data_IF_664896736422
#
_entry.id   IF_664896736422
#
_cell.length_a   1.000
_cell.length_b   1.000
_cell.length_c   1.000
_cell.angle_alpha   90.00
_cell.angle_beta   90.00
_cell.angle_gamma   90.00
#
_symmetry.space_group_name_H-M   'P 1'
#
loop_
_entity.id
_entity.type
_entity.pdbx_description
1 polymer ?
#
# COMPACT_ATOMS: atom_id res chain seq x y z
N UNK A 1 -25.67 -57.00 17.40
CA UNK A 1 -24.31 -56.47 17.60
C UNK A 1 -24.10 -55.64 15.94
N UNK A 2 -24.38 -54.18 16.40
CA UNK A 2 -24.18 -53.52 15.35
C UNK A 2 -22.75 -52.51 15.02
N UNK A 3 -21.65 -52.39 13.71
CA UNK A 3 -20.66 -52.52 13.98
C UNK A 3 -20.63 -50.76 13.20
N UNK A 4 -20.27 -49.46 14.13
CA UNK A 4 -20.77 -48.22 13.02
C UNK A 4 -19.23 -48.07 12.66
N UNK A 5 -18.76 -48.20 11.26
CA UNK A 5 -17.25 -47.88 10.56
C UNK A 5 -17.49 -46.16 10.89
N UNK A 6 -16.77 -45.89 11.42
CA UNK A 6 -16.54 -43.43 11.56
C UNK A 6 -15.38 -44.12 10.28
N UNK A 7 -15.65 -43.39 8.62
CA UNK A 7 -15.15 -43.15 8.06
C UNK A 7 -14.42 -41.88 8.28
N UNK A 8 -13.09 -41.39 9.21
CA UNK A 8 -12.85 -39.65 9.23
C UNK A 8 -11.63 -39.66 7.45
N UNK A 9 -12.75 -38.97 6.76
CA UNK A 9 -12.68 -38.05 5.40
C UNK A 9 -11.87 -37.01 6.61
N UNK A 10 -10.62 -37.54 5.96
CA UNK A 10 -9.12 -36.19 6.17
C UNK A 10 -9.78 -34.86 4.93
N UNK A 11 -10.60 -34.53 5.01
CA UNK A 11 -10.60 -32.83 4.06
C UNK A 11 -9.06 -32.69 3.77
N UNK A 12 -7.99 -32.72 3.26
CA UNK A 12 -6.91 -32.35 3.12
C UNK A 12 -7.64 -30.95 2.08
N UNK A 13 -7.74 -30.01 2.43
CA UNK A 13 -7.18 -28.72 2.19
C UNK A 13 -6.12 -27.96 1.79
N UNK A 14 -6.32 -28.27 0.11
CA UNK A 14 -5.06 -28.33 -0.76
C UNK A 14 -5.27 -26.85 -0.36
N UNK A 15 -4.15 -25.95 0.64
CA UNK A 15 -3.64 -24.78 0.51
C UNK A 15 -2.60 -24.24 -0.22
N UNK A 16 -3.64 -24.01 -1.82
CA UNK A 16 -3.08 -23.22 -2.91
C UNK A 16 -2.84 -21.93 -2.11
N UNK A 17 -1.77 -21.50 -1.58
CA UNK A 17 -1.88 -20.27 -0.85
C UNK A 17 -1.69 -19.64 -2.47
N UNK A 18 -2.40 -18.28 -2.93
CA UNK A 18 -1.96 -17.97 -3.93
C UNK A 18 -0.55 -16.97 -4.02
N UNK A 19 0.14 -17.54 -5.07
CA UNK A 19 1.33 -16.56 -5.21
C UNK A 19 1.36 -15.12 -5.04
N UNK A 20 1.77 -13.91 -4.05
CA UNK A 20 1.69 -13.21 -4.32
C UNK A 20 2.33 -11.93 -5.43
N UNK A 21 1.49 -11.19 -5.63
CA UNK A 21 2.56 -10.55 -7.25
C UNK A 21 3.51 -9.15 -6.56
N UNK A 22 4.39 -9.50 -6.98
CA UNK A 22 6.18 -9.12 -6.69
C UNK A 22 6.21 -8.11 -7.85
N UNK A 23 6.77 -6.71 -7.70
CA UNK A 23 7.12 -5.98 -8.44
C UNK A 23 6.22 -5.67 -9.78
N UNK A 24 4.93 -5.23 -9.40
CA UNK A 24 4.21 -4.94 -10.91
C UNK A 24 4.36 -3.88 -11.53
N UNK A 25 4.74 -4.45 -12.38
CA UNK A 25 5.61 -2.97 -13.41
C UNK A 25 4.64 -1.61 -13.31
N UNK A 26 3.17 -1.69 -13.95
CA UNK A 26 2.10 -0.83 -13.28
C UNK A 26 2.12 -0.06 -12.16
N UNK A 27 2.86 -0.75 -11.00
CA UNK A 27 2.85 0.06 -9.53
C UNK A 27 4.48 1.15 -9.37
N UNK A 28 5.30 1.30 -10.61
CA UNK A 28 6.78 1.57 -10.20
C UNK A 28 6.94 2.74 -11.48
N UNK A 29 6.16 2.55 -12.64
CA UNK A 29 6.04 3.61 -13.99
C UNK A 29 6.29 5.00 -13.77
N UNK A 30 5.47 5.43 -12.79
CA UNK A 30 5.89 6.49 -12.62
C UNK A 30 3.99 7.34 -13.36
N UNK A 31 3.11 6.59 -13.88
CA UNK A 31 2.33 6.31 -14.58
C UNK A 31 1.12 6.53 -14.62
N UNK A 32 0.11 6.73 -13.16
CA UNK A 32 -1.03 6.18 -12.91
C UNK A 32 -2.34 5.87 -13.84
N UNK A 33 -1.64 5.93 -14.77
CA UNK A 33 -3.04 5.43 -16.08
C UNK A 33 -2.66 3.80 -16.63
N UNK A 34 -1.54 3.84 -16.47
CA UNK A 34 -1.37 1.78 -15.79
C UNK A 34 -2.13 1.87 -14.70
N UNK A 35 -2.71 0.65 -14.71
CA UNK A 35 -3.15 -0.11 -13.40
C UNK A 35 -2.67 -1.40 -12.84
N UNK A 36 -2.88 -1.40 -11.59
CA UNK A 36 -3.09 -3.08 -11.27
C UNK A 36 -4.43 -3.05 -10.61
N UNK A 37 -4.63 -4.48 -11.15
CA UNK A 37 -6.32 -4.90 -10.68
C UNK A 37 -5.36 -6.28 -9.44
N UNK A 38 -6.29 -5.72 -8.49
CA UNK A 38 -6.28 -6.43 -7.21
C UNK A 38 -7.31 -7.93 -7.41
N UNK A 39 -7.06 -8.84 -6.20
CA UNK A 39 -7.86 -10.25 -6.40
C UNK A 39 -8.80 -9.82 -4.80
N UNK A 40 -9.27 -10.08 -5.14
CA UNK A 40 -10.31 -10.53 -4.07
C UNK A 40 -9.56 -11.31 -3.02
N UNK A 41 -9.76 -10.68 -1.94
CA UNK A 41 -9.08 -11.33 -0.78
C UNK A 41 -7.42 -11.74 -0.93
N UNK A 42 -6.77 -10.68 -1.76
CA UNK A 42 -5.24 -11.22 -2.24
C UNK A 42 -5.34 -9.85 -2.47
N UNK A 43 -5.23 -9.12 -2.11
CA UNK A 43 -4.97 -7.30 -2.35
C UNK A 43 -3.58 -7.16 -1.62
N UNK A 44 -2.64 -7.92 -2.17
CA UNK A 44 -1.19 -7.78 -1.38
C UNK A 44 -0.31 -7.84 -2.33
N UNK A 45 0.68 -6.69 -2.70
CA UNK A 45 2.13 -6.54 -3.18
C UNK A 45 3.09 -6.48 -2.98
N UNK A 46 4.19 -7.02 -3.04
CA UNK A 46 5.38 -7.05 -2.99
C UNK A 46 6.42 -6.35 -3.48
N UNK A 47 7.05 -5.24 -3.30
CA UNK A 47 8.04 -4.50 -3.91
C UNK A 47 9.73 -5.17 -3.20
N UNK A 48 10.02 -5.78 -4.20
CA UNK A 48 11.43 -6.46 -4.12
C UNK A 48 12.83 -5.62 -5.22
N UNK A 49 12.56 -4.24 -4.65
CA UNK A 49 13.72 -3.49 -5.04
C UNK A 49 15.24 -3.83 -4.93
N UNK A 50 15.31 -4.04 -3.61
CA UNK A 50 16.53 -4.15 -2.91
C UNK A 50 16.96 -3.25 -1.73
N UNK A 51 15.60 -2.05 -1.65
CA UNK A 51 16.48 -0.82 -1.73
C UNK A 51 17.43 -0.91 -0.41
N UNK A 52 18.56 0.17 -0.84
CA UNK A 52 20.17 0.16 0.12
C UNK A 52 19.82 1.41 1.00
N UNK A 53 18.76 2.38 1.21
CA UNK A 53 18.65 3.09 1.82
C UNK A 53 17.08 3.78 2.49
N UNK A 54 17.30 3.90 3.17
CA UNK A 54 15.73 4.15 4.33
C UNK A 54 14.63 4.65 3.37
N UNK A 55 13.66 3.94 3.27
CA UNK A 55 12.55 4.79 2.21
C UNK A 55 12.19 5.74 3.63
N UNK A 56 11.66 7.11 3.59
CA UNK A 56 11.33 7.76 4.03
C UNK A 56 9.67 8.41 3.87
N UNK A 57 9.30 8.27 2.78
CA UNK A 57 7.63 8.45 2.73
C UNK A 57 7.63 8.01 1.09
N UNK A 58 5.93 7.79 0.75
CA UNK A 58 5.49 7.05 -0.78
C UNK A 58 4.29 8.05 -1.21
N UNK A 59 3.63 7.42 -2.16
CA UNK A 59 2.78 8.19 -3.07
C UNK A 59 1.67 7.01 -3.27
N UNK A 60 0.80 7.10 -3.14
CA UNK A 60 -0.12 6.01 -3.43
C UNK A 60 -1.04 6.61 -4.56
N UNK A 61 -1.86 6.23 -5.75
CA UNK A 61 -2.36 6.75 -6.70
C UNK A 61 -3.86 5.86 -6.85
N UNK A 62 -4.67 7.15 -7.00
CA UNK A 62 -6.08 6.35 -7.84
C UNK A 62 -5.96 6.15 -9.10
N UNK A 63 -6.69 4.87 -9.88
CA UNK A 63 -6.89 5.16 -10.83
C UNK A 63 -7.34 5.57 -11.75
N UNK A 64 -7.60 5.56 -13.18
CA UNK A 64 -8.77 5.72 -13.83
C UNK A 64 -10.10 5.22 -13.48
N UNK A 65 -10.40 4.50 -13.10
CA UNK A 65 -11.73 3.63 -12.45
C UNK A 65 -12.41 4.20 -11.65
N UNK A 66 -13.63 3.69 -11.09
CA UNK A 66 -14.61 4.36 -9.92
C UNK A 66 -14.45 4.23 -8.68
N UNK A 67 -14.36 5.32 -8.08
CA UNK A 67 -13.96 5.71 -6.71
C UNK A 67 -14.23 4.78 -5.58
N UNK A 68 -15.37 3.29 -6.11
CA UNK A 68 -15.75 1.96 -4.99
C UNK A 68 -14.13 1.11 -5.64
N UNK A 69 -13.10 1.61 -6.58
CA UNK A 69 -12.18 0.39 -6.44
C UNK A 69 -11.13 0.97 -5.89
N UNK A 70 -10.90 2.60 -5.69
CA UNK A 70 -9.63 2.80 -4.79
C UNK A 70 -9.25 2.44 -3.40
N UNK A 71 -7.89 2.62 -3.38
CA UNK A 71 -7.52 1.89 -1.68
C UNK A 71 -8.19 3.09 -0.81
N UNK A 72 -8.95 2.35 0.10
CA UNK A 72 -9.30 3.62 1.50
C UNK A 72 -9.02 2.96 2.39
N UNK A 73 -8.05 1.85 2.58
CA UNK A 73 -7.25 1.93 3.51
C UNK A 73 -6.25 0.65 3.08
N UNK A 74 -4.78 1.26 3.77
CA UNK A 74 -4.00 0.13 3.67
C UNK A 74 -2.92 -0.23 4.54
N UNK A 75 -2.22 -0.65 4.53
CA UNK A 75 -0.94 -1.23 5.89
C UNK A 75 0.70 -1.68 4.36
N UNK A 76 1.56 -0.21 4.87
CA UNK A 76 2.95 -0.68 4.72
C UNK A 76 3.32 -1.63 5.51
N UNK A 77 4.56 -2.48 4.83
CA UNK A 77 5.19 -3.30 6.19
C UNK A 77 6.58 -3.26 5.00
N UNK A 78 7.75 -3.49 5.95
CA UNK A 78 9.01 -3.54 5.61
C UNK A 78 9.37 -5.01 5.97
N UNK A 79 10.50 -5.07 5.25
CA UNK A 79 11.29 -6.52 5.32
C UNK A 79 12.65 -6.72 5.07
N UNK A 80 13.41 -6.76 5.93
CA UNK A 80 15.03 -7.07 5.61
C UNK A 80 15.17 -8.12 5.03
N UNK A 81 14.17 -9.67 5.08
CA UNK A 81 14.83 -10.46 4.89
C UNK A 81 13.94 -11.75 3.66
N UNK A 82 12.81 -10.86 3.40
CA UNK A 82 10.93 -10.70 2.95
C UNK A 82 10.71 -12.33 3.60
N UNK A 83 10.64 -12.44 4.50
CA UNK A 83 10.35 -13.22 5.52
C UNK A 83 9.71 -13.21 6.53
N UNK A 84 10.15 -12.08 7.38
CA UNK A 84 9.67 -11.27 8.14
C UNK A 84 9.10 -10.09 7.48
N UNK A 85 8.20 -9.56 8.14
CA UNK A 85 7.17 -8.40 7.59
C UNK A 85 6.89 -7.59 9.29
N UNK A 86 7.77 -6.62 8.94
CA UNK A 86 6.95 -5.46 10.05
C UNK A 86 5.78 -4.23 9.67
N UNK A 87 5.09 -4.00 10.26
CA UNK A 87 4.29 -2.75 10.44
C UNK A 87 5.36 -1.28 9.92
N UNK A 88 5.14 -0.62 9.34
CA UNK A 88 6.07 0.38 8.97
C UNK A 88 5.23 2.00 9.30
N UNK A 89 4.02 1.43 8.56
CA UNK A 89 2.82 3.12 8.23
C UNK A 89 1.75 1.91 7.77
N UNK A 90 0.42 2.58 8.59
CA UNK A 90 -0.90 2.34 8.36
C UNK A 90 -2.00 3.87 8.50
N UNK A 91 -2.71 3.36 7.18
CA UNK A 91 -3.62 4.31 6.25
C UNK A 91 -5.17 3.70 6.65
N UNK A 92 -6.07 4.58 6.75
CA UNK A 92 -7.90 4.35 6.99
C UNK A 92 -8.06 5.42 7.03
N UNK A 93 -9.68 5.14 6.33
CA UNK A 93 -10.52 6.03 5.78
C UNK A 93 -10.17 7.21 4.73
N UNK A 94 -9.51 6.89 4.26
CA UNK A 94 -8.46 7.95 2.58
C UNK A 94 -9.53 7.61 1.92
N UNK A 95 -9.41 8.99 1.01
CA UNK A 95 -10.71 9.25 -0.24
C UNK A 95 -9.47 9.77 -1.20
N UNK A 96 -9.97 9.80 -2.59
CA UNK A 96 -9.45 10.55 -3.45
C UNK A 96 -10.72 11.15 -4.14
N UNK A 97 -10.41 12.47 -4.05
CA UNK A 97 -11.63 13.47 -4.97
C UNK A 97 -11.74 13.77 -6.22
N UNK A 98 -10.24 13.29 -6.79
CA UNK A 98 -10.59 13.31 -8.27
C UNK A 98 -9.51 11.89 -8.82
N UNK A 99 -9.63 11.13 -10.17
CA UNK A 99 -8.70 10.57 -10.64
C UNK A 99 -7.83 10.57 -11.01
N UNK A 100 -7.08 9.92 -10.89
CA UNK A 100 -5.13 9.69 -10.77
C UNK A 100 -4.44 10.68 -9.61
N UNK A 101 -5.30 10.78 -8.78
CA UNK A 101 -4.77 11.84 -7.66
C UNK A 101 -3.84 11.09 -6.91
N UNK A 102 -2.79 11.89 -6.19
CA UNK A 102 -1.74 10.95 -5.12
C UNK A 102 -2.32 11.41 -3.68
N UNK A 103 -2.10 10.70 -3.51
CA UNK A 103 -2.10 10.67 -1.94
C UNK A 103 -0.28 10.34 -1.44
N UNK A 104 -0.11 11.57 -0.46
CA UNK A 104 1.33 11.45 -0.24
C UNK A 104 1.22 10.96 1.43
N UNK A 105 2.07 9.96 1.58
CA UNK A 105 2.25 9.80 2.87
C UNK A 105 3.68 9.88 3.75
N UNK A 106 4.08 9.99 4.26
CA UNK A 106 5.75 10.03 4.89
C UNK A 106 5.28 8.55 6.44
N UNK A 107 6.36 7.94 6.22
CA UNK A 107 6.69 6.47 6.85
C UNK A 107 6.06 7.13 8.05
N UNK A 108 5.54 6.51 9.24
CA UNK A 108 5.49 6.53 10.34
C UNK A 108 6.73 5.67 11.19
N UNK A 109 7.04 4.75 10.86
CA UNK A 109 8.47 3.86 11.42
C UNK A 109 9.45 3.56 10.13
N UNK A 110 10.40 4.56 9.64
CA UNK A 110 11.27 4.17 8.72
C UNK A 110 12.39 3.71 8.98
N UNK A 111 12.86 2.52 8.36
CA UNK A 111 14.41 2.20 8.52
C UNK A 111 15.00 1.04 7.48
N UNK A 112 16.08 1.04 7.55
CA UNK A 112 16.57 0.33 5.94
C UNK A 112 15.91 -0.93 6.00
N UNK A 113 14.73 -1.26 5.32
CA UNK A 113 14.31 -2.35 5.23
C UNK A 113 14.44 -2.28 3.45
N UNK A 114 14.71 -3.72 3.03
CA UNK A 114 15.51 -3.86 1.63
C UNK A 114 13.79 -4.27 0.81
N UNK A 115 12.80 -4.31 1.33
CA UNK A 115 11.51 -4.75 0.41
C UNK A 115 10.52 -4.36 1.71
N UNK A 116 9.41 -3.75 0.72
CA UNK A 116 8.36 -3.23 1.19
C UNK A 116 6.92 -4.45 1.07
N UNK A 117 5.99 -4.36 1.64
CA UNK A 117 4.99 -4.91 1.06
C UNK A 117 3.57 -4.30 1.36
N UNK A 118 2.62 -4.24 0.27
CA UNK A 118 1.53 -2.80 0.42
C UNK A 118 0.19 -3.97 0.60
N UNK A 119 -0.57 -3.91 1.77
CA UNK A 119 -1.74 -4.75 1.94
C UNK A 119 -3.09 -3.98 2.14
N UNK A 120 -3.96 -3.73 0.98
CA UNK A 120 -5.23 -2.77 0.82
C UNK A 120 -6.23 -3.23 0.49
N UNK A 121 -7.25 -2.31 1.05
CA UNK A 121 -8.67 -2.38 0.69
C UNK A 121 -9.48 -1.63 0.26
N UNK A 122 -10.68 -1.58 -0.48
CA UNK A 122 -11.55 -0.84 -0.77
C UNK A 122 -12.67 -0.57 0.52
N UNK A 123 -13.32 0.84 0.50
CA UNK A 123 -14.19 0.62 1.65
C UNK A 123 -15.15 -0.02 1.52
N UNK A 124 -15.50 -1.01 0.33
CA UNK A 124 -16.97 -2.00 0.13
C UNK A 124 -16.59 -3.12 0.49
N UNK A 125 -15.07 -3.31 0.08
CA UNK A 125 -14.85 -4.85 -0.59
C UNK A 125 -14.95 -5.21 -1.52
N UNK A 126 -15.20 -4.34 -2.57
CA UNK A 126 -15.25 -4.42 -4.30
C UNK A 126 -13.27 -4.80 -4.31
N UNK A 127 -13.17 -5.12 -5.80
CA UNK A 127 -11.81 -4.70 -6.71
C UNK A 127 -11.18 -3.57 -6.55
N UNK A 128 -9.99 -4.35 -5.89
CA UNK A 128 -8.95 -3.35 -5.75
C UNK A 128 -8.72 -3.08 -7.21
N UNK A 129 -8.44 -1.43 -7.60
CA UNK A 129 -7.37 -0.72 -8.84
C UNK A 129 -6.69 0.38 -8.38
N UNK A 130 -5.08 -0.12 -8.31
CA UNK A 130 -3.94 0.76 -8.21
C UNK A 130 -3.62 1.40 -9.20
N UNK A 131 -3.51 2.85 -9.33
CA UNK A 131 -2.83 3.46 -10.28
C UNK A 131 -1.58 3.37 -10.02
N UNK A 132 -0.31 3.79 -8.88
CA UNK A 132 0.87 3.70 -8.80
C UNK A 132 1.03 4.24 -7.15
N UNK A 133 2.39 3.43 -6.84
CA UNK A 133 2.77 3.58 -5.38
C UNK A 133 4.60 3.83 -5.63
N UNK A 134 4.78 5.16 -5.63
CA UNK A 134 5.98 5.66 -5.89
C UNK A 134 6.47 5.90 -4.06
N UNK A 135 8.20 5.42 -4.23
CA UNK A 135 8.44 5.44 -2.55
C UNK A 135 9.68 6.38 -3.11
N UNK A 136 10.17 7.01 -2.16
CA UNK A 136 11.14 8.01 -1.78
C UNK A 136 12.11 7.99 -0.10
N UNK A 137 13.14 7.87 -0.95
CA UNK A 137 14.56 8.15 0.62
C UNK A 137 14.44 9.35 1.23
N UNK A 138 13.55 10.14 1.01
CA UNK A 138 12.93 11.68 1.46
C UNK A 138 11.60 12.15 2.04
N UNK A 139 11.83 12.43 3.36
CA UNK A 139 10.07 12.85 3.49
C UNK A 139 9.62 14.07 3.15
N UNK A 140 8.74 13.83 2.09
CA UNK A 140 8.48 14.55 1.47
C UNK A 140 7.55 15.57 2.15
N UNK A 141 7.04 15.68 3.15
CA UNK A 141 6.48 16.49 4.28
C UNK A 141 7.65 17.10 4.90
N UNK A 142 8.35 17.05 4.98
CA UNK A 142 9.85 17.75 6.08
C UNK A 142 9.76 19.19 5.23
N UNK A 143 9.69 19.01 4.41
CA UNK A 143 10.05 21.02 3.87
C UNK A 143 8.80 21.49 3.92
N UNK A 144 7.82 21.46 4.45
CA UNK A 144 6.92 22.61 4.83
C UNK A 144 7.19 23.24 6.08
N UNK A 145 7.66 22.47 6.83
CA UNK A 145 8.29 23.09 8.16
C UNK A 145 9.22 24.62 8.43
N UNK A 146 9.60 24.95 7.16
CA UNK A 146 10.41 25.86 6.79
C UNK A 146 9.44 27.08 6.01
N UNK A 147 8.31 27.01 6.29
CA UNK A 147 7.29 28.12 5.47
C UNK A 147 6.84 29.14 6.91
N UNK A 148 7.88 29.52 7.40
CA UNK A 148 7.08 31.04 7.71
C UNK A 148 6.67 31.99 7.19
N UNK A 149 5.78 31.96 7.63
CA UNK A 149 4.87 33.24 6.89
C UNK A 149 5.25 33.96 7.68
N UNK A 150 6.16 35.08 7.19
CA UNK A 150 6.66 36.34 7.66
C UNK A 150 5.44 37.12 7.33
N UNK A 151 4.65 37.22 8.59
CA UNK A 151 3.67 38.24 8.90
C UNK A 151 3.81 39.78 8.33
N UNK A 152 3.40 39.63 7.71
CA UNK A 152 3.02 40.92 7.46
C UNK A 152 2.65 42.38 8.79
N UNK A 153 3.43 42.55 9.09
CA UNK A 153 3.22 43.75 10.09
C UNK A 153 2.42 44.89 9.33
N UNK A 154 0.96 45.03 9.58
CA UNK A 154 0.35 46.07 8.50
C UNK A 154 0.74 47.15 9.91
N UNK A 155 1.17 48.21 9.40
CA UNK A 155 1.48 49.14 10.00
C UNK A 155 0.34 50.48 9.69
N UNK A 156 -0.98 50.27 10.56
CA UNK A 156 -1.92 50.95 10.46
C UNK A 156 -1.25 52.45 10.73
N UNK A 157 -0.62 53.31 9.96
CA UNK A 157 -0.63 54.75 9.70
C UNK A 157 -1.82 55.15 9.45
#
# INVERSE_FOLDING_TARGET
MKINILISISLLLCSCQAKLPVNVPELSDGNPTTCFVGTEGVNKVIFDEQYTVPIQSYKIYSSGETPAHDPFAWTLKGSYDGKKWVVVDERKDQMFCSRYQEILCPITQPSNYKQYRLEASTATGDTLVLGDVLFFDTNLNANWGGFQISGNRLRSD
#
